data_IF_611359740910
#
_entry.id   IF_611359740910
#
_cell.length_a   1.000
_cell.length_b   1.000
_cell.length_c   1.000
_cell.angle_alpha   90.00
_cell.angle_beta   90.00
_cell.angle_gamma   90.00
#
_symmetry.space_group_name_H-M   'P 1'
#
loop_
_entity.id
_entity.type
_entity.pdbx_description
1 polymer ?
#
# COMPACT_ATOMS: atom_id res chain seq x y z
N UNK A 1 4.03 0.61 -16.28
CA UNK A 1 5.14 1.30 -15.32
C UNK A 1 5.33 0.97 -14.06
N UNK A 2 6.75 0.69 -13.42
CA UNK A 2 6.87 -0.49 -12.19
C UNK A 2 7.24 1.07 -11.75
N UNK A 3 6.23 1.13 -10.29
CA UNK A 3 5.82 2.26 -9.10
C UNK A 3 6.31 1.74 -7.78
N UNK A 4 7.23 2.19 -6.99
CA UNK A 4 7.44 1.99 -5.64
C UNK A 4 6.89 3.15 -5.19
N UNK A 5 5.88 3.10 -3.66
CA UNK A 5 5.81 3.75 -2.97
C UNK A 5 5.95 3.48 -1.79
N UNK A 6 6.97 4.63 -0.93
CA UNK A 6 7.41 4.58 0.50
C UNK A 6 6.42 5.29 1.28
N UNK A 7 5.60 4.69 2.12
CA UNK A 7 4.74 5.50 2.99
C UNK A 7 5.08 4.72 4.47
N UNK A 8 4.20 5.17 5.71
CA UNK A 8 4.49 4.68 6.96
C UNK A 8 3.46 3.93 6.90
N UNK A 9 2.19 4.14 6.31
CA UNK A 9 1.44 2.97 6.64
C UNK A 9 0.51 2.78 5.17
N UNK A 10 -0.33 1.61 5.11
CA UNK A 10 -1.24 1.97 4.11
C UNK A 10 -2.34 1.64 4.76
N UNK A 11 -3.57 1.62 3.44
CA UNK A 11 -4.73 1.67 4.01
C UNK A 11 -5.69 0.54 4.89
N UNK A 12 -4.68 -0.49 5.04
CA UNK A 12 -5.71 -1.47 6.14
C UNK A 12 -4.83 -1.28 7.82
N UNK A 13 -3.99 -0.50 7.58
CA UNK A 13 -3.60 -0.19 9.03
C UNK A 13 -4.47 0.70 9.76
N UNK A 14 -4.27 -0.13 11.28
CA UNK A 14 -5.81 0.31 12.26
C UNK A 14 -5.13 1.97 12.38
N UNK A 15 -4.41 2.38 11.59
CA UNK A 15 -4.29 4.41 12.23
C UNK A 15 -4.36 4.84 10.87
N UNK A 16 -4.59 3.96 9.92
CA UNK A 16 -4.45 4.78 8.45
C UNK A 16 -5.57 5.93 8.57
N UNK A 17 -5.13 6.98 8.20
CA UNK A 17 -5.84 8.38 7.21
C UNK A 17 -5.84 8.79 6.19
N UNK A 18 -6.59 10.36 5.88
CA UNK A 18 -6.78 10.51 4.64
C UNK A 18 -5.36 10.60 3.52
N UNK A 19 -4.22 10.72 4.46
CA UNK A 19 -3.02 10.35 3.37
C UNK A 19 -2.82 8.82 2.51
N UNK A 20 -2.68 7.86 3.45
CA UNK A 20 -3.05 6.47 2.95
C UNK A 20 -4.50 6.25 1.99
N UNK A 21 -5.80 7.03 2.52
CA UNK A 21 -7.15 7.15 1.47
C UNK A 21 -6.15 7.69 -0.20
N UNK A 22 -5.47 8.64 -0.39
CA UNK A 22 -4.84 9.59 -1.07
C UNK A 22 -4.19 9.10 -1.80
N UNK A 23 -3.09 7.89 -1.17
CA UNK A 23 -2.15 7.79 -1.76
C UNK A 23 -2.75 6.48 -2.61
N UNK A 24 -3.53 5.59 -1.73
CA UNK A 24 -4.63 4.74 -1.96
C UNK A 24 -5.22 4.82 -3.74
N UNK A 25 -5.99 5.70 -3.26
CA UNK A 25 -6.76 6.39 -4.74
C UNK A 25 -5.85 6.70 -5.77
N UNK A 26 -5.06 7.34 -6.08
CA UNK A 26 -4.14 7.53 -6.90
C UNK A 26 -3.38 6.18 -7.60
N UNK A 27 -2.92 5.72 -6.92
CA UNK A 27 -2.01 4.66 -7.15
C UNK A 27 -3.07 3.20 -7.60
N UNK A 28 -3.92 2.91 -6.69
CA UNK A 28 -4.87 2.15 -7.49
C UNK A 28 -5.33 2.04 -8.64
N UNK A 29 -5.89 3.81 -8.79
CA UNK A 29 -5.91 4.10 -10.43
C UNK A 29 -4.86 3.42 -11.53
N UNK A 30 -3.82 4.15 -11.01
CA UNK A 30 -2.30 3.81 -12.11
C UNK A 30 -2.54 1.74 -11.86
N UNK A 31 -2.73 1.11 -10.59
CA UNK A 31 -2.64 -0.14 -10.73
C UNK A 31 -3.73 -1.12 -11.72
N UNK A 32 -4.81 -0.25 -11.91
CA UNK A 32 -6.00 -0.53 -12.72
C UNK A 32 -5.99 -0.47 -14.55
N UNK A 33 -4.98 0.75 -14.59
CA UNK A 33 -4.30 1.53 -15.73
C UNK A 33 -3.52 0.01 -16.14
N UNK A 34 -2.79 -0.75 -15.59
CA UNK A 34 -1.78 -1.93 -15.85
C UNK A 34 -0.71 -1.35 -15.39
N UNK A 35 -0.32 -0.26 -14.52
CA UNK A 35 0.98 -0.61 -14.07
C UNK A 35 1.34 -1.15 -12.95
N UNK A 36 2.65 -1.77 -12.73
CA UNK A 36 2.96 -2.77 -11.32
C UNK A 36 3.16 -1.57 -10.72
N UNK A 37 2.30 -1.45 -9.18
CA UNK A 37 2.41 -0.72 -8.13
C UNK A 37 2.95 -1.57 -7.04
N UNK A 38 3.90 -1.31 -6.52
CA UNK A 38 4.21 -2.07 -4.93
C UNK A 38 4.26 -0.84 -4.22
N UNK A 39 3.98 -0.67 -2.60
CA UNK A 39 4.30 -0.03 -1.14
C UNK A 39 4.51 -0.81 -0.63
N UNK A 40 5.94 -0.28 0.23
CA UNK A 40 6.87 -0.60 1.37
C UNK A 40 6.02 0.18 2.45
N UNK A 41 5.81 -0.45 3.66
CA UNK A 41 5.63 0.05 4.62
C UNK A 41 5.51 -0.73 5.63
N UNK A 42 5.45 0.07 7.43
CA UNK A 42 4.90 -0.38 8.28
C UNK A 42 4.28 -1.95 8.71
N UNK A 43 4.92 -2.75 9.25
CA UNK A 43 4.06 -3.67 9.37
C UNK A 43 3.23 -3.55 10.96
N UNK A 44 2.37 -4.09 11.72
CA UNK A 44 1.84 -3.63 12.81
C UNK A 44 1.22 -5.37 13.81
N UNK A 45 1.10 -5.40 14.78
CA UNK A 45 0.96 -6.62 15.27
C UNK A 45 -0.64 -7.55 14.57
N UNK A 46 -0.35 -8.77 13.93
CA UNK A 46 -1.13 -9.83 13.54
C UNK A 46 -0.81 -9.59 11.83
N UNK A 47 -0.29 -8.07 11.76
CA UNK A 47 -0.71 -7.87 10.19
C UNK A 47 0.05 -8.78 9.15
N UNK A 48 -0.54 -9.16 8.25
CA UNK A 48 0.39 -10.30 6.96
C UNK A 48 1.31 -9.38 6.59
N UNK A 49 2.56 -9.95 6.21
CA UNK A 49 3.78 -9.31 5.17
C UNK A 49 3.41 -8.82 4.76
N UNK A 50 2.46 -9.38 3.42
CA UNK A 50 2.01 -9.07 2.14
C UNK A 50 0.51 -9.04 1.76
N UNK A 51 0.37 -7.96 1.23
CA UNK A 51 -1.31 -8.53 0.87
C UNK A 51 -1.48 -7.41 -0.41
N UNK A 52 -2.45 -8.05 -1.05
CA UNK A 52 -2.90 -6.93 -2.79
C UNK A 52 -4.09 -6.04 -2.22
N UNK A 53 -3.92 -5.05 -2.46
CA UNK A 53 -4.75 -4.18 -2.52
C UNK A 53 -5.01 -3.37 -3.50
N UNK A 54 -6.34 -3.18 -4.33
CA UNK A 54 -6.98 -3.14 -5.18
C UNK A 54 -5.90 -2.98 -6.64
N UNK A 55 -5.09 -3.84 -6.54
CA UNK A 55 -4.02 -4.24 -7.67
C UNK A 55 -2.80 -3.81 -6.73
N UNK A 56 -2.45 -2.88 -5.58
CA UNK A 56 -0.98 -2.63 -5.03
C UNK A 56 -0.50 -3.37 -4.48
N UNK A 57 0.72 -4.21 -4.82
CA UNK A 57 1.08 -5.11 -4.04
C UNK A 57 1.73 -4.30 -3.19
N UNK A 58 1.15 -5.10 -1.68
CA UNK A 58 1.72 -4.43 -0.66
C UNK A 58 2.67 -5.06 0.86
N UNK A 59 3.86 -4.50 1.04
CA UNK A 59 4.70 -5.02 1.79
C UNK A 59 4.90 -4.28 2.70
N UNK A 60 4.65 -5.14 3.84
CA UNK A 60 4.99 -4.71 5.46
C UNK A 60 6.25 -5.18 5.81
N UNK A 61 6.98 -4.37 6.34
CA UNK A 61 8.14 -4.49 7.64
C UNK A 61 7.98 -3.86 8.84
N UNK A 62 9.16 -4.21 9.42
CA UNK A 62 9.38 -3.93 10.81
C UNK A 62 8.54 -3.49 11.77
N UNK A 63 7.61 -5.04 12.37
CA UNK A 63 6.37 -5.51 13.06
C UNK A 63 7.12 -5.17 14.54
#
# INVERSE_FOLDING_TARGET
MRILLVNWQDRDNPLAGGAEIHLHEIFGRLAAAGHQVALLCGGWAGAPPRAVLDGIEVHRVGT
#
